data_IF_818802084587
#
_entry.id   IF_818802084587
#
_cell.length_a   1.000
_cell.length_b   1.000
_cell.length_c   1.000
_cell.angle_alpha   90.00
_cell.angle_beta   90.00
_cell.angle_gamma   90.00
#
_symmetry.space_group_name_H-M   'P 1'
#
loop_
_entity.id
_entity.type
_entity.pdbx_description
1 polymer ?
#
# COMPACT_ATOMS: atom_id res chain seq x y z
N UNK A 1 63.52 -28.25 -5.82
CA UNK A 1 62.30 -29.91 -5.53
C UNK A 1 61.53 -29.37 -6.77
N UNK A 2 60.44 -28.34 -5.83
CA UNK A 2 58.86 -28.09 -6.41
C UNK A 2 59.02 -27.21 -8.23
N UNK A 3 60.66 -26.18 -7.97
CA UNK A 3 60.90 -25.17 -9.25
C UNK A 3 61.62 -26.34 -10.76
N UNK A 4 61.93 -27.68 -10.07
CA UNK A 4 62.69 -28.58 -10.92
C UNK A 4 61.55 -29.28 -11.59
N UNK A 5 60.16 -30.10 -10.87
CA UNK A 5 59.28 -30.38 -11.02
C UNK A 5 58.19 -29.74 -12.11
N UNK A 6 58.19 -28.31 -11.80
CA UNK A 6 57.28 -27.07 -12.61
C UNK A 6 58.21 -26.95 -14.02
N UNK A 7 59.35 -27.04 -13.81
CA UNK A 7 60.19 -26.63 -15.40
C UNK A 7 60.23 -27.76 -16.12
N UNK A 8 59.90 -29.42 -15.45
CA UNK A 8 60.63 -30.54 -16.23
C UNK A 8 58.65 -30.86 -16.86
N UNK A 9 57.72 -30.51 -16.15
CA UNK A 9 56.68 -30.40 -16.78
C UNK A 9 56.08 -29.88 -17.63
N UNK A 10 56.47 -28.26 -17.70
CA UNK A 10 56.19 -27.18 -18.32
C UNK A 10 57.16 -27.99 -20.34
N UNK A 11 58.01 -29.00 -19.72
CA UNK A 11 59.28 -29.78 -21.25
C UNK A 11 58.24 -29.93 -22.05
N UNK A 12 57.76 -30.98 -21.29
CA UNK A 12 56.59 -32.45 -21.83
C UNK A 12 56.33 -33.15 -20.40
N UNK A 13 54.65 -32.57 -20.42
CA UNK A 13 53.61 -33.31 -19.30
C UNK A 13 53.87 -34.97 -19.40
N UNK A 14 54.28 -35.31 -20.77
CA UNK A 14 53.95 -37.01 -20.59
C UNK A 14 55.54 -37.77 -19.76
N UNK A 15 56.43 -36.91 -19.48
CA UNK A 15 57.79 -37.13 -18.24
C UNK A 15 57.84 -37.22 -16.85
N UNK A 16 56.47 -36.93 -15.93
CA UNK A 16 56.22 -36.64 -15.44
C UNK A 16 54.67 -37.00 -14.88
N UNK A 17 54.48 -38.29 -13.77
CA UNK A 17 53.07 -38.45 -13.66
C UNK A 17 53.28 -37.23 -12.76
N UNK A 18 52.23 -36.72 -13.51
CA UNK A 18 51.72 -34.93 -12.43
C UNK A 18 50.73 -34.61 -11.72
N UNK A 19 49.93 -36.27 -11.45
CA UNK A 19 48.80 -36.55 -10.57
C UNK A 19 50.04 -37.04 -8.69
N UNK A 20 51.18 -37.88 -9.55
CA UNK A 20 51.93 -38.74 -8.15
C UNK A 20 52.39 -36.96 -7.57
N UNK A 21 53.39 -35.94 -8.33
CA UNK A 21 53.90 -35.15 -7.76
C UNK A 21 52.91 -33.83 -7.11
N UNK A 22 51.53 -33.70 -7.31
CA UNK A 22 50.79 -33.31 -6.34
C UNK A 22 50.62 -33.95 -5.17
N UNK A 23 50.78 -35.44 -5.55
CA UNK A 23 50.44 -36.39 -3.93
C UNK A 23 51.30 -36.00 -3.00
N UNK A 24 52.74 -36.25 -3.90
CA UNK A 24 53.79 -36.00 -3.15
C UNK A 24 54.00 -34.49 -2.16
N UNK A 25 53.44 -33.59 -3.16
CA UNK A 25 53.20 -32.19 -2.12
C UNK A 25 52.24 -32.02 -1.24
N UNK A 26 50.96 -32.40 -1.63
CA UNK A 26 50.16 -33.03 -0.39
C UNK A 26 50.52 -33.76 0.44
N UNK A 27 50.81 -34.28 0.81
CA UNK A 27 51.75 -35.79 1.76
C UNK A 27 52.56 -34.61 2.50
N UNK A 28 53.28 -33.69 2.05
CA UNK A 28 54.56 -32.93 3.24
C UNK A 28 53.91 -31.73 3.40
N UNK A 29 52.57 -31.69 3.55
CA UNK A 29 52.19 -29.90 3.95
C UNK A 29 52.10 -28.93 2.68
N UNK A 30 52.89 -29.24 1.67
CA UNK A 30 53.31 -28.31 0.86
C UNK A 30 51.98 -27.38 0.01
N UNK A 31 51.16 -26.82 0.37
CA UNK A 31 49.58 -26.71 -0.38
C UNK A 31 50.13 -25.44 -1.11
N UNK A 32 51.04 -24.33 -0.83
CA UNK A 32 50.85 -23.32 -1.79
C UNK A 32 51.95 -24.10 -2.99
N UNK A 33 52.99 -24.76 -2.71
CA UNK A 33 53.72 -25.29 -3.92
C UNK A 33 53.26 -26.44 -4.60
N UNK A 34 51.75 -26.96 -4.51
CA UNK A 34 51.12 -27.72 -5.29
C UNK A 34 50.46 -27.03 -6.10
N UNK A 35 49.87 -26.04 -5.48
CA UNK A 35 48.74 -24.98 -5.84
C UNK A 35 49.62 -24.38 -7.18
N UNK A 36 50.35 -23.87 -6.72
CA UNK A 36 51.54 -23.23 -7.67
C UNK A 36 51.88 -24.04 -8.88
N UNK A 37 52.32 -25.77 -8.58
CA UNK A 37 52.92 -26.24 -10.09
C UNK A 37 51.37 -26.65 -10.40
N UNK A 38 50.03 -26.82 -9.75
CA UNK A 38 48.89 -27.48 -10.68
C UNK A 38 48.13 -26.30 -11.30
N UNK A 39 48.34 -24.90 -10.84
CA UNK A 39 48.30 -23.81 -12.04
C UNK A 39 48.88 -23.76 -13.18
N UNK A 40 50.27 -24.16 -13.34
CA UNK A 40 51.25 -23.86 -14.11
C UNK A 40 51.07 -25.11 -14.89
N UNK A 41 50.41 -26.35 -14.88
CA UNK A 41 50.68 -27.84 -15.49
C UNK A 41 49.76 -27.09 -15.98
N UNK A 42 48.10 -26.87 -15.34
CA UNK A 42 46.67 -26.93 -15.77
C UNK A 42 46.31 -25.38 -16.49
N UNK A 43 47.96 -24.75 -17.29
CA UNK A 43 47.55 -23.43 -17.51
C UNK A 43 46.87 -23.64 -18.99
N UNK A 44 47.31 -24.62 -19.70
CA UNK A 44 46.62 -25.19 -20.95
C UNK A 44 44.99 -25.48 -21.34
N UNK A 45 44.57 -25.74 -19.84
CA UNK A 45 43.30 -26.10 -19.73
C UNK A 45 42.13 -26.98 -20.93
N UNK A 46 42.96 -28.12 -20.75
CA UNK A 46 42.61 -29.14 -21.87
C UNK A 46 41.29 -29.95 -20.70
N UNK A 47 40.83 -30.28 -21.83
CA UNK A 47 39.93 -31.76 -21.40
C UNK A 47 39.90 -32.41 -20.69
N UNK A 48 41.65 -33.72 -21.08
CA UNK A 48 42.10 -34.65 -20.76
C UNK A 48 42.55 -34.36 -19.41
N UNK A 49 42.72 -32.94 -19.13
CA UNK A 49 43.62 -33.07 -17.43
C UNK A 49 42.06 -32.82 -16.53
N UNK A 50 40.69 -32.87 -16.84
CA UNK A 50 39.21 -33.01 -15.98
C UNK A 50 39.35 -33.20 -14.41
N UNK A 51 40.14 -34.83 -14.38
CA UNK A 51 40.33 -35.45 -13.02
C UNK A 51 41.59 -34.82 -11.94
N UNK A 52 42.70 -33.87 -12.95
CA UNK A 52 43.32 -33.10 -12.30
C UNK A 52 43.01 -31.71 -12.55
N UNK A 53 42.08 -30.96 -12.68
CA UNK A 53 41.64 -29.90 -12.21
C UNK A 53 40.61 -29.81 -11.30
N UNK A 54 40.01 -30.92 -11.08
CA UNK A 54 39.28 -31.34 -9.83
C UNK A 54 39.56 -31.10 -8.66
N UNK A 55 40.46 -32.07 -8.66
CA UNK A 55 41.40 -32.69 -7.60
C UNK A 55 42.07 -31.32 -6.85
N UNK A 56 42.96 -30.28 -8.16
CA UNK A 56 43.58 -29.64 -7.56
C UNK A 56 42.44 -28.04 -6.45
N UNK A 57 41.39 -27.74 -7.43
CA UNK A 57 40.04 -27.07 -6.89
C UNK A 57 39.98 -28.07 -5.26
N UNK A 58 39.50 -29.41 -5.08
CA UNK A 58 39.43 -30.49 -3.87
C UNK A 58 40.07 -29.67 -3.06
N UNK A 59 41.84 -29.68 -3.59
CA UNK A 59 42.70 -29.58 -2.38
C UNK A 59 42.77 -28.05 -2.04
N UNK A 60 42.63 -26.84 -2.86
CA UNK A 60 42.72 -25.64 -2.20
C UNK A 60 41.08 -25.67 -1.40
N UNK A 61 40.12 -26.19 -1.93
CA UNK A 61 38.96 -26.08 -1.03
C UNK A 61 38.64 -26.58 0.28
N UNK A 62 39.58 -27.84 0.73
CA UNK A 62 39.86 -28.03 2.16
C UNK A 62 40.32 -27.37 2.64
N UNK A 63 41.59 -26.86 2.21
CA UNK A 63 42.65 -26.02 2.84
C UNK A 63 42.83 -24.82 3.29
N UNK A 64 42.30 -23.83 1.96
CA UNK A 64 42.70 -22.58 1.23
C UNK A 64 41.49 -22.21 0.61
N UNK A 65 40.09 -22.27 1.05
CA UNK A 65 39.33 -21.96 0.14
C UNK A 65 39.04 -20.41 -0.64
N UNK A 66 39.96 -19.61 0.03
CA UNK A 66 40.13 -18.39 -0.40
C UNK A 66 40.98 -17.98 -1.96
N UNK A 67 42.10 -19.30 -2.10
CA UNK A 67 43.10 -19.52 -3.23
C UNK A 67 41.80 -20.04 -4.28
N UNK A 68 40.74 -21.35 -3.71
CA UNK A 68 39.77 -21.63 -4.49
C UNK A 68 38.66 -21.24 -5.15
N UNK A 69 38.75 -20.09 -4.29
CA UNK A 69 37.67 -18.82 -5.08
C UNK A 69 38.02 -18.02 -5.42
N UNK A 70 39.69 -18.05 -5.49
CA UNK A 70 40.27 -16.88 -6.79
C UNK A 70 40.22 -17.99 -8.45
N UNK A 71 40.56 -18.99 -7.88
CA UNK A 71 40.80 -19.90 -9.35
C UNK A 71 39.56 -20.16 -9.86
N UNK A 72 38.40 -20.07 -8.82
CA UNK A 72 36.82 -20.02 -9.96
C UNK A 72 36.21 -19.39 -10.46
N UNK A 73 36.49 -18.22 -9.51
CA UNK A 73 36.21 -16.97 -9.99
C UNK A 73 36.81 -16.06 -10.95
N UNK A 74 38.23 -16.25 -11.11
CA UNK A 74 38.84 -16.13 -12.71
C UNK A 74 38.74 -17.22 -13.47
N UNK A 75 37.74 -18.39 -13.97
CA UNK A 75 37.01 -19.18 -14.84
C UNK A 75 38.92 -19.73 -15.43
N UNK A 76 39.81 -20.23 -14.41
CA UNK A 76 41.07 -20.42 -15.00
C UNK A 76 40.95 -21.92 -15.50
N UNK A 77 39.62 -22.62 -14.92
CA UNK A 77 39.46 -24.22 -15.60
C UNK A 77 38.26 -23.94 -15.85
N UNK A 78 37.56 -25.18 -16.60
CA UNK A 78 36.47 -25.59 -17.51
C UNK A 78 36.24 -26.93 -17.06
N UNK A 79 36.88 -27.96 -17.44
CA UNK A 79 36.85 -29.21 -17.04
C UNK A 79 36.41 -30.33 -16.30
N UNK A 80 36.66 -29.57 -14.69
CA UNK A 80 35.71 -30.26 -13.99
C UNK A 80 34.89 -30.69 -13.16
N UNK A 81 35.30 -31.69 -12.40
CA UNK A 81 33.89 -32.46 -11.61
C UNK A 81 32.71 -31.17 -11.35
N UNK A 82 32.16 -30.45 -11.79
CA UNK A 82 30.86 -29.57 -11.14
C UNK A 82 30.41 -29.72 -10.00
N UNK A 83 29.24 -31.00 -10.28
CA UNK A 83 28.29 -31.66 -8.96
C UNK A 83 29.19 -31.62 -7.87
N UNK A 84 30.63 -32.46 -7.89
CA UNK A 84 31.87 -32.54 -6.91
C UNK A 84 32.34 -31.42 -6.38
N UNK A 85 32.21 -30.20 -6.75
CA UNK A 85 33.48 -29.06 -6.67
C UNK A 85 32.16 -27.99 -6.36
N UNK A 86 31.00 -28.00 -6.35
CA UNK A 86 29.65 -27.19 -5.49
C UNK A 86 29.81 -27.47 -4.27
N UNK A 87 29.62 -29.27 -4.09
CA UNK A 87 28.95 -29.90 -2.59
C UNK A 87 30.50 -29.19 -1.88
N UNK A 88 31.86 -29.16 -2.10
CA UNK A 88 32.98 -28.93 -1.37
C UNK A 88 32.88 -27.03 -1.11
N UNK A 89 32.25 -26.39 -2.07
CA UNK A 89 32.25 -25.18 -1.91
C UNK A 89 31.21 -24.89 -0.98
N UNK A 90 29.63 -25.58 -0.85
CA UNK A 90 29.28 -25.66 0.19
C UNK A 90 29.79 -25.67 1.58
N UNK A 91 30.22 -27.04 1.31
CA UNK A 91 31.19 -27.27 2.80
C UNK A 91 32.27 -25.94 3.45
N UNK A 92 32.77 -26.05 2.30
CA UNK A 92 34.03 -24.50 2.66
C UNK A 92 33.02 -23.13 3.09
N UNK A 93 31.90 -22.92 3.49
CA UNK A 93 31.16 -21.73 3.29
C UNK A 93 31.15 -20.77 1.90
N UNK A 94 31.27 -21.21 0.67
CA UNK A 94 31.52 -20.77 -0.31
C UNK A 94 30.36 -20.44 -1.25
N UNK A 95 29.05 -20.13 -0.69
CA UNK A 95 27.91 -20.15 -1.36
C UNK A 95 27.69 -19.69 -2.38
N UNK A 96 27.97 -18.60 -3.11
CA UNK A 96 28.05 -18.10 -4.26
C UNK A 96 28.37 -18.90 -5.42
N UNK A 97 29.93 -19.83 -5.16
CA UNK A 97 30.27 -20.40 -6.00
C UNK A 97 29.69 -21.78 -6.11
N UNK A 98 29.64 -22.44 -4.58
CA UNK A 98 27.90 -23.41 -5.00
C UNK A 98 26.89 -23.24 -5.82
N UNK A 99 26.56 -22.13 -5.92
CA UNK A 99 24.83 -21.83 -6.58
C UNK A 99 25.35 -21.39 -8.17
N UNK A 100 26.59 -21.30 -7.95
CA UNK A 100 27.11 -21.21 -9.29
C UNK A 100 27.22 -22.48 -10.53
N UNK A 101 27.96 -23.19 -9.89
CA UNK A 101 27.74 -24.66 -10.00
C UNK A 101 26.62 -26.16 -9.74
N UNK A 102 25.78 -25.48 -8.86
CA UNK A 102 24.70 -26.54 -8.71
C UNK A 102 23.50 -26.36 -10.08
N UNK A 103 23.12 -27.57 -10.67
CA UNK A 103 21.80 -27.59 -11.45
C UNK A 103 20.64 -28.27 -10.98
N UNK A 104 20.93 -28.92 -9.78
CA UNK A 104 20.04 -29.54 -8.99
C UNK A 104 19.16 -28.82 -8.14
N UNK A 105 17.61 -28.77 -8.34
CA UNK A 105 16.90 -27.83 -7.94
C UNK A 105 16.84 -28.19 -5.95
N UNK A 106 16.97 -29.08 -5.26
CA UNK A 106 17.08 -29.87 -4.05
C UNK A 106 18.33 -28.85 -3.68
N UNK A 107 19.27 -29.01 -3.99
CA UNK A 107 20.89 -28.54 -3.62
C UNK A 107 20.55 -27.05 -3.74
N UNK A 108 19.86 -26.15 -5.18
CA UNK A 108 19.98 -25.01 -5.05
C UNK A 108 19.24 -24.39 -3.84
N UNK A 109 17.97 -24.68 -3.48
CA UNK A 109 16.90 -24.47 -2.36
C UNK A 109 17.91 -24.53 -1.16
N UNK A 110 18.43 -25.22 -0.94
CA UNK A 110 19.36 -25.44 0.05
C UNK A 110 19.99 -24.64 0.49
N UNK A 111 21.13 -23.94 -0.72
CA UNK A 111 21.82 -22.98 -0.38
C UNK A 111 21.54 -21.47 -0.02
N UNK A 112 20.34 -21.37 -1.15
CA UNK A 112 20.01 -20.15 -1.12
C UNK A 112 19.06 -19.23 0.25
N UNK A 113 18.96 -20.34 0.98
CA UNK A 113 18.38 -19.66 2.04
C UNK A 113 19.66 -19.11 3.19
N UNK A 114 20.56 -19.39 3.08
CA UNK A 114 21.47 -18.80 3.10
C UNK A 114 22.02 -17.16 2.87
N UNK A 115 20.87 -16.52 2.71
CA UNK A 115 21.48 -15.24 2.22
C UNK A 115 21.96 -13.79 2.96
N UNK A 116 22.33 -13.98 3.79
CA UNK A 116 23.19 -13.63 5.00
C UNK A 116 24.52 -13.79 4.21
N UNK A 117 25.01 -14.66 3.51
CA UNK A 117 26.44 -14.92 3.52
C UNK A 117 26.67 -14.89 1.76
N UNK A 118 25.61 -14.71 1.21
CA UNK A 118 25.54 -14.07 -0.57
C UNK A 118 25.42 -12.93 -0.60
N UNK A 119 25.90 -12.35 -1.48
CA UNK A 119 26.15 -10.73 -1.74
C UNK A 119 24.72 -10.87 -2.46
N UNK A 120 24.07 -9.36 -2.11
CA UNK A 120 22.74 -9.68 -2.79
C UNK A 120 22.66 -9.09 -3.96
N UNK A 121 23.49 -8.52 -4.92
CA UNK A 121 23.66 -8.28 -6.69
C UNK A 121 23.60 -9.68 -6.94
N UNK A 122 24.70 -10.37 -6.68
CA UNK A 122 24.77 -11.68 -6.84
C UNK A 122 23.45 -12.50 -7.22
N UNK A 123 22.78 -12.54 -5.92
CA UNK A 123 21.31 -13.91 -5.56
C UNK A 123 20.31 -13.22 -6.57
N UNK A 124 20.09 -11.62 -6.82
CA UNK A 124 19.46 -11.13 -7.28
C UNK A 124 19.63 -11.56 -8.97
N UNK A 125 20.54 -11.91 -9.36
CA UNK A 125 21.01 -11.47 -10.69
C UNK A 125 20.86 -13.17 -11.18
N UNK A 126 21.13 -13.91 -9.57
CA UNK A 126 21.46 -15.29 -9.70
C UNK A 126 19.53 -16.01 -10.02
N UNK A 127 18.78 -15.25 -9.71
CA UNK A 127 17.17 -15.57 -9.86
C UNK A 127 16.39 -15.30 -11.32
N UNK A 128 17.38 -14.36 -12.42
CA UNK A 128 16.98 -13.71 -13.38
C UNK A 128 17.76 -15.15 -14.33
N UNK A 129 18.38 -16.55 -14.05
CA UNK A 129 18.80 -17.95 -14.32
C UNK A 129 18.11 -18.60 -14.31
N UNK A 130 17.10 -18.53 -13.11
CA UNK A 130 16.06 -19.60 -12.95
C UNK A 130 14.75 -19.79 -13.46
N UNK A 131 14.36 -20.45 -13.51
CA UNK A 131 13.03 -20.70 -14.36
C UNK A 131 12.16 -20.22 -13.00
N UNK A 132 10.73 -19.65 -13.77
CA UNK A 132 9.48 -19.41 -12.82
C UNK A 132 9.05 -20.00 -11.79
N UNK A 133 9.05 -21.35 -12.19
CA UNK A 133 8.96 -22.60 -11.22
C UNK A 133 9.72 -22.44 -9.79
N UNK A 134 11.02 -22.61 -10.14
CA UNK A 134 12.28 -22.70 -9.36
C UNK A 134 12.38 -21.82 -8.47
N UNK A 135 12.20 -20.50 -9.26
CA UNK A 135 12.55 -19.33 -8.06
C UNK A 135 11.11 -19.17 -7.29
N UNK A 136 9.84 -19.37 -7.78
CA UNK A 136 9.02 -19.41 -6.50
C UNK A 136 8.94 -20.30 -5.48
N UNK A 137 9.70 -21.49 -5.99
CA UNK A 137 10.20 -22.40 -4.80
C UNK A 137 10.81 -22.21 -3.70
N UNK A 138 12.40 -21.79 -4.59
CA UNK A 138 13.47 -21.15 -3.66
C UNK A 138 13.12 -19.86 -2.76
N UNK A 139 11.87 -19.03 -3.29
CA UNK A 139 11.40 -18.05 -2.57
C UNK A 139 10.91 -18.78 -1.05
N UNK A 140 9.54 -19.04 -1.38
CA UNK A 140 9.23 -20.25 -0.82
C UNK A 140 9.86 -20.93 0.34
N UNK A 141 11.58 -21.62 -0.11
CA UNK A 141 12.03 -22.07 1.04
C UNK A 141 12.86 -21.24 1.97
N UNK A 142 13.62 -20.15 1.35
CA UNK A 142 13.85 -19.05 1.70
C UNK A 142 13.04 -18.52 2.62
N UNK A 143 11.47 -18.51 2.62
CA UNK A 143 10.88 -17.58 4.11
C UNK A 143 10.65 -18.74 5.04
N UNK A 144 10.10 -19.93 4.53
CA UNK A 144 10.24 -21.18 5.62
C UNK A 144 11.09 -21.56 6.33
N UNK A 145 12.31 -21.33 6.21
CA UNK A 145 13.52 -21.76 7.13
C UNK A 145 13.86 -20.05 7.87
N UNK A 146 14.04 -19.17 7.30
CA UNK A 146 14.07 -17.88 8.38
C UNK A 146 13.84 -16.43 7.16
N UNK A 147 12.22 -16.32 7.86
CA UNK A 147 11.78 -15.02 7.20
C UNK A 147 12.55 -13.84 7.75
N UNK A 148 12.96 -13.67 8.84
CA UNK A 148 13.37 -12.18 9.42
C UNK A 148 15.05 -12.11 8.41
N UNK A 149 15.68 -13.23 8.07
CA UNK A 149 17.06 -13.11 7.44
C UNK A 149 16.87 -12.42 5.99
N UNK A 150 15.84 -13.53 5.32
CA UNK A 150 15.14 -13.55 4.15
C UNK A 150 14.56 -12.61 3.19
N UNK A 151 13.73 -12.08 4.28
CA UNK A 151 12.59 -10.93 3.86
C UNK A 151 13.16 -9.92 2.65
N UNK A 152 14.14 -9.42 3.40
CA UNK A 152 14.77 -8.43 2.62
C UNK A 152 15.46 -8.95 0.94
N UNK A 153 15.97 -9.97 0.51
CA UNK A 153 16.37 -10.71 -0.36
C UNK A 153 15.22 -11.00 -1.28
N UNK A 154 14.07 -11.25 -0.65
CA UNK A 154 12.40 -12.11 -1.52
C UNK A 154 12.34 -10.71 -1.73
N UNK A 155 11.89 -9.53 -0.99
CA UNK A 155 11.06 -8.43 -1.66
C UNK A 155 11.99 -8.03 -2.83
N UNK A 156 13.31 -7.82 -2.71
CA UNK A 156 14.17 -7.16 -3.43
C UNK A 156 14.52 -8.17 -5.37
N UNK A 157 14.32 -9.42 -4.62
CA UNK A 157 14.11 -10.16 -6.05
C UNK A 157 12.66 -9.88 -6.44
N UNK A 158 11.59 -10.16 -5.92
CA UNK A 158 10.49 -9.85 -6.20
C UNK A 158 9.77 -8.67 -6.53
N UNK A 159 10.51 -7.14 -6.29
CA UNK A 159 10.64 -6.03 -7.27
C UNK A 159 11.26 -5.96 -8.52
N UNK A 160 12.56 -6.98 -8.80
CA UNK A 160 13.15 -6.89 -10.07
C UNK A 160 12.58 -7.62 -10.87
N UNK A 161 11.77 -8.47 -10.20
CA UNK A 161 10.98 -9.92 -11.61
C UNK A 161 9.65 -9.57 -11.47
N UNK A 162 9.17 -8.74 -10.74
CA UNK A 162 8.10 -8.21 -10.60
C UNK A 162 6.76 -8.95 -11.83
N UNK A 163 7.42 -8.31 -13.16
CA UNK A 163 6.28 -8.76 -14.48
C UNK A 163 6.14 -10.19 -14.52
N UNK A 164 7.53 -10.88 -14.30
CA UNK A 164 7.68 -11.74 -14.87
C UNK A 164 6.88 -12.92 -13.46
N UNK A 165 6.97 -12.79 -12.40
CA UNK A 165 6.20 -13.46 -11.26
C UNK A 165 4.94 -13.17 -11.03
N UNK A 166 4.82 -12.16 -11.51
CA UNK A 166 3.27 -11.45 -11.34
C UNK A 166 2.73 -10.99 -9.77
N UNK A 167 1.70 -10.09 -9.52
CA UNK A 167 1.63 -9.47 -8.10
C UNK A 167 1.08 -10.50 -7.39
N UNK A 168 0.24 -11.26 -8.11
CA UNK A 168 -0.90 -12.33 -7.07
C UNK A 168 -0.17 -13.18 -6.53
N UNK A 169 1.14 -13.28 -7.41
CA UNK A 169 1.46 -14.77 -6.80
C UNK A 169 2.60 -14.78 -5.68
N UNK A 170 3.31 -13.64 -6.01
CA UNK A 170 4.39 -12.73 -4.99
C UNK A 170 3.23 -12.43 -3.41
N UNK A 171 2.18 -11.72 -3.98
CA UNK A 171 1.24 -11.64 -2.68
C UNK A 171 0.50 -12.48 -2.01
N UNK A 172 0.29 -13.85 -2.60
CA UNK A 172 0.00 -15.19 -2.12
C UNK A 172 1.45 -15.86 -1.19
N UNK A 173 2.72 -15.85 -2.07
CA UNK A 173 3.85 -16.30 -1.33
C UNK A 173 4.18 -15.52 0.42
N UNK A 174 3.52 -14.21 0.22
CA UNK A 174 4.06 -13.49 0.84
C UNK A 174 2.89 -13.43 2.25
N UNK A 175 1.79 -13.67 2.07
CA UNK A 175 0.53 -13.99 2.60
C UNK A 175 0.43 -15.55 3.51
N UNK A 176 1.26 -16.40 2.59
CA UNK A 176 1.24 -17.86 3.39
C UNK A 176 2.20 -17.83 4.72
N UNK A 177 3.29 -17.02 4.70
CA UNK A 177 3.42 -16.62 5.83
C UNK A 177 3.62 -15.18 6.97
N UNK A 178 2.97 -14.77 6.33
CA UNK A 178 2.10 -13.64 7.32
C UNK A 178 2.88 -12.90 7.18
N UNK A 179 3.75 -12.47 6.35
CA UNK A 179 4.67 -10.95 6.96
C UNK A 179 3.94 -9.78 6.22
N UNK A 180 3.38 -9.04 7.21
CA UNK A 180 2.93 -7.41 6.51
C UNK A 180 3.97 -6.61 6.02
N UNK A 181 4.94 -6.78 6.54
CA UNK A 181 6.17 -6.23 6.45
C UNK A 181 6.46 -6.24 4.99
N UNK A 182 6.38 -7.17 4.54
CA UNK A 182 7.08 -8.28 3.40
C UNK A 182 6.12 -7.23 2.03
N UNK A 183 4.91 -7.67 2.12
CA UNK A 183 3.40 -6.84 1.28
C UNK A 183 3.73 -5.60 1.59
N UNK A 184 4.09 -4.94 2.39
CA UNK A 184 4.05 -3.32 2.65
C UNK A 184 5.28 -2.74 1.79
N UNK A 185 6.27 -3.45 1.63
CA UNK A 185 7.86 -3.24 1.06
C UNK A 185 7.62 -2.93 -0.27
N UNK A 186 6.86 -4.71 -0.77
CA UNK A 186 6.71 -4.78 -2.70
C UNK A 186 6.18 -4.67 -3.05
N UNK A 187 4.68 -4.09 -2.15
CA UNK A 187 3.36 -3.65 -2.96
C UNK A 187 3.69 -2.65 -2.77
N UNK A 188 4.36 -1.22 -2.07
CA UNK A 188 4.97 -0.32 -1.82
C UNK A 188 5.23 0.19 -3.44
N UNK A 189 6.15 -0.58 -4.09
CA UNK A 189 6.93 -0.63 -5.16
C UNK A 189 5.77 -0.57 -6.45
N UNK A 190 5.04 -1.10 -6.52
CA UNK A 190 3.92 -1.41 -7.49
C UNK A 190 2.76 -0.71 -7.53
N UNK A 191 1.87 -0.29 -6.56
CA UNK A 191 0.75 0.34 -6.09
C UNK A 191 0.78 1.42 -6.48
N UNK A 192 1.27 2.34 -7.47
CA UNK A 192 1.39 3.67 -7.78
C UNK A 192 1.09 3.31 -9.25
N UNK A 193 1.68 2.46 -9.67
CA UNK A 193 1.84 1.45 -10.95
C UNK A 193 0.45 0.07 -11.36
N UNK A 194 -0.01 -0.05 -10.50
CA UNK A 194 -0.70 -0.97 -10.45
C UNK A 194 -2.41 -0.56 -10.56
N UNK A 195 -3.18 -1.43 -11.53
CA UNK A 195 -4.46 -0.82 -11.63
C UNK A 195 -5.38 -2.03 -11.15
N UNK A 196 -4.56 -2.67 -10.49
CA UNK A 196 -5.38 -4.08 -9.72
C UNK A 196 -5.50 -3.52 -8.30
N UNK A 197 -7.17 -3.89 -7.83
CA UNK A 197 -7.96 -3.78 -7.22
C UNK A 197 -7.46 -4.55 -6.24
N UNK A 198 -6.93 -5.44 -6.35
CA UNK A 198 -6.58 -6.47 -5.39
C UNK A 198 -5.18 -6.27 -4.57
N UNK A 199 -4.28 -5.64 -5.74
CA UNK A 199 -2.75 -5.10 -5.11
C UNK A 199 -3.37 -4.17 -4.52
N UNK A 200 -3.57 -3.10 -4.88
CA UNK A 200 -3.96 -1.90 -4.03
C UNK A 200 -4.94 -2.16 -2.53
N UNK A 201 -5.55 -3.09 -2.80
CA UNK A 201 -6.34 -3.60 -1.29
C UNK A 201 -5.53 -4.04 -0.35
N UNK A 202 -4.56 -4.82 -0.91
CA UNK A 202 -3.12 -5.62 0.16
C UNK A 202 -2.53 -4.86 0.47
N UNK A 203 -2.10 -3.79 -0.76
CA UNK A 203 -0.93 -2.81 -0.07
C UNK A 203 -1.74 -2.16 1.30
N UNK A 204 -3.23 -1.70 0.99
CA UNK A 204 -4.06 -0.77 2.33
C UNK A 204 -3.65 -1.43 3.30
N UNK A 205 -4.20 -3.20 3.54
CA UNK A 205 -4.15 -4.32 4.32
C UNK A 205 -2.92 -4.34 5.22
N UNK A 206 -1.56 -4.20 4.35
CA UNK A 206 -0.13 -4.07 4.75
C UNK A 206 0.27 -2.38 5.68
N UNK A 207 0.08 -1.92 4.95
CA UNK A 207 0.49 -0.91 5.35
C UNK A 207 -0.22 0.11 6.72
N UNK A 208 -1.91 -0.84 6.78
CA UNK A 208 -2.56 -0.60 8.14
C UNK A 208 -2.35 -1.35 9.04
N UNK A 209 -1.75 -2.73 8.65
CA UNK A 209 -0.63 -3.33 10.20
C UNK A 209 0.59 -2.92 10.53
N UNK A 210 1.03 -2.28 9.38
CA UNK A 210 2.64 -1.57 9.79
C UNK A 210 2.48 -0.49 10.42
N UNK A 211 1.58 -0.05 10.89
CA UNK A 211 1.18 1.11 11.60
C UNK A 211 1.04 2.98 10.65
N UNK A 212 1.49 2.21 9.47
CA UNK A 212 2.02 3.79 8.40
C UNK A 212 0.73 3.99 7.59
N UNK A 213 -0.46 4.69 9.05
CA UNK A 213 -1.14 5.56 8.78
C UNK A 213 -1.66 6.32 7.58
N UNK A 214 -0.15 7.34 7.37
CA UNK A 214 -0.20 8.40 6.29
C UNK A 214 0.26 7.54 4.88
N UNK A 215 0.43 6.91 5.12
CA UNK A 215 0.39 6.03 3.26
C UNK A 215 -1.07 5.15 2.81
N UNK A 216 -1.72 4.81 3.78
CA UNK A 216 -2.90 4.59 3.84
C UNK A 216 -4.07 5.32 3.43
N UNK A 217 -3.64 6.49 3.76
CA UNK A 217 -3.89 8.26 3.86
C UNK A 217 -3.95 8.50 2.05
N UNK A 218 -2.87 8.22 1.77
CA UNK A 218 -2.20 8.81 0.40
C UNK A 218 -2.80 7.86 -0.55
N UNK A 219 -2.75 6.36 -0.35
CA UNK A 219 -3.88 5.52 -0.84
C UNK A 219 -4.98 5.74 -1.44
N UNK A 220 -5.47 6.00 -0.46
CA UNK A 220 -6.80 5.96 -0.39
C UNK A 220 -7.65 7.37 -0.81
N UNK A 221 -6.43 8.17 -0.85
CA UNK A 221 -6.60 9.94 -1.70
C UNK A 221 -6.45 9.58 -3.15
N UNK A 222 -5.24 8.92 -3.50
CA UNK A 222 -4.73 9.09 -4.96
C UNK A 222 -5.31 8.02 -5.50
N UNK A 223 -5.24 6.45 -5.37
CA UNK A 223 -5.30 5.57 -6.45
C UNK A 223 -7.20 5.60 -6.43
N UNK A 224 -7.56 5.45 -7.97
CA UNK A 224 -8.66 4.81 -8.64
C UNK A 224 -8.93 2.99 -8.57
N UNK A 225 -8.01 2.33 -8.61
CA UNK A 225 -8.35 1.01 -8.26
C UNK A 225 -8.17 0.39 -6.96
N UNK A 226 -9.59 0.66 -6.36
CA UNK A 226 -9.87 -0.52 -5.32
C UNK A 226 -11.64 0.05 -4.96
N UNK A 227 -11.94 -1.44 -4.47
CA UNK A 227 -13.22 -1.81 -4.01
C UNK A 227 -13.13 -0.72 -2.65
N UNK A 228 -14.36 0.48 -3.02
CA UNK A 228 -14.29 1.14 -1.94
C UNK A 228 -15.42 0.31 -0.48
N UNK A 229 -16.35 -0.18 -1.04
CA UNK A 229 -17.24 -1.29 -0.19
C UNK A 229 -16.07 -1.29 1.10
N UNK A 230 -15.27 -2.84 -0.24
CA UNK A 230 -14.63 -3.77 1.08
C UNK A 230 -13.35 -2.65 1.56
N UNK A 231 -12.68 -1.78 0.79
CA UNK A 231 -11.89 -0.80 1.90
C UNK A 231 -12.71 -0.44 3.16
N UNK A 232 -13.88 0.00 3.08
CA UNK A 232 -14.67 0.64 3.84
C UNK A 232 -14.29 -0.20 4.98
N UNK A 233 -15.08 -1.21 4.76
CA UNK A 233 -15.47 -2.57 5.86
C UNK A 233 -13.93 -2.62 6.76
N UNK A 234 -13.15 -3.41 5.75
CA UNK A 234 -11.67 -3.54 6.51
C UNK A 234 -11.36 -2.31 7.60
N UNK A 235 -11.38 -0.95 6.91
CA UNK A 235 -10.78 0.01 7.94
C UNK A 235 -11.74 0.55 9.25
N UNK A 236 -13.09 0.36 8.89
CA UNK A 236 -13.68 0.59 10.05
C UNK A 236 -13.83 -0.82 10.90
N UNK A 237 -13.16 -2.09 10.19
CA UNK A 237 -12.84 -3.34 11.52
C UNK A 237 -11.50 -3.21 12.32
N UNK A 238 -10.46 -2.51 11.21
CA UNK A 238 -9.27 -2.54 11.89
C UNK A 238 -9.18 -1.03 12.83
N UNK A 239 -10.07 -0.41 13.32
CA UNK A 239 -10.08 0.82 14.32
C UNK A 239 -9.07 1.58 14.30
N UNK A 240 -8.84 2.43 13.46
CA UNK A 240 -7.41 3.24 13.34
C UNK A 240 -7.86 4.32 14.71
N UNK A 241 -6.57 4.93 15.02
CA UNK A 241 -6.48 5.76 16.35
C UNK A 241 -6.86 7.05 15.06
N UNK A 242 -6.27 7.29 14.07
CA UNK A 242 -7.14 8.26 13.20
C UNK A 242 -7.61 8.24 11.74
N UNK A 243 -9.02 8.62 11.78
CA UNK A 243 -10.28 7.62 11.25
C UNK A 243 -10.03 8.88 9.63
N UNK A 244 -9.23 9.63 9.14
CA UNK A 244 -9.23 10.18 8.15
C UNK A 244 -9.01 9.05 7.07
N UNK A 245 -8.29 7.93 6.49
CA UNK A 245 -8.30 7.20 5.70
C UNK A 245 -9.87 6.67 5.39
N UNK A 246 -10.53 6.63 6.53
CA UNK A 246 -12.10 5.94 6.18
C UNK A 246 -13.32 7.20 6.09
N UNK A 247 -12.56 8.33 6.41
CA UNK A 247 -13.50 9.43 5.96
C UNK A 247 -13.22 9.47 4.88
N UNK A 248 -11.82 9.29 3.66
CA UNK A 248 -11.46 10.22 2.59
C UNK A 248 -12.04 8.69 1.54
N UNK A 249 -12.06 7.27 1.98
CA UNK A 249 -13.29 6.04 1.29
C UNK A 249 -14.32 6.70 1.17
N UNK A 250 -15.06 7.05 2.24
CA UNK A 250 -16.81 7.11 2.23
C UNK A 250 -16.69 8.12 1.28
N UNK A 251 -15.96 9.45 1.88
CA UNK A 251 -16.53 10.61 1.18
C UNK A 251 -16.83 10.73 -0.63
N UNK A 252 -15.36 9.82 -0.94
CA UNK A 252 -15.25 9.34 -2.83
C UNK A 252 -16.09 8.28 -3.21
N UNK A 253 -16.56 7.54 -1.98
CA UNK A 253 -17.32 6.42 -2.82
C UNK A 253 -18.98 6.97 -2.43
N UNK A 254 -19.16 7.77 -1.64
CA UNK A 254 -20.39 8.62 -1.13
C UNK A 254 -21.16 7.57 -0.32
N UNK A 255 -20.32 7.17 1.05
CA UNK A 255 -20.67 6.64 1.87
C UNK A 255 -20.70 7.37 3.04
N UNK A 256 -20.99 8.07 3.05
CA UNK A 256 -21.05 9.57 4.27
C UNK A 256 -22.33 9.17 5.13
N UNK A 257 -23.20 8.55 4.98
CA UNK A 257 -24.48 8.19 6.04
C UNK A 257 -23.66 7.00 6.88
N UNK A 258 -23.35 6.06 5.98
CA UNK A 258 -22.57 4.85 6.73
C UNK A 258 -21.46 5.29 7.59
N UNK A 259 -20.43 6.64 7.22
CA UNK A 259 -19.53 7.24 7.79
C UNK A 259 -20.06 7.42 9.62
N UNK A 260 -21.09 8.30 9.14
CA UNK A 260 -21.42 9.42 10.13
C UNK A 260 -22.34 8.15 11.05
N UNK A 261 -23.04 7.20 11.07
CA UNK A 261 -23.11 6.50 11.96
C UNK A 261 -21.63 5.12 12.94
N UNK A 262 -21.20 5.05 11.87
CA UNK A 262 -19.54 4.35 12.55
C UNK A 262 -19.23 5.33 13.51
N UNK A 263 -19.03 6.80 13.40
CA UNK A 263 -18.31 7.76 13.95
C UNK A 263 -18.55 8.13 14.88
N UNK A 264 -19.92 8.58 15.01
CA UNK A 264 -20.85 8.63 16.43
C UNK A 264 -21.17 7.73 17.32
N UNK A 265 -21.65 6.27 16.92
CA UNK A 265 -21.52 5.02 17.89
C UNK A 265 -20.36 4.80 18.45
N UNK A 266 -18.84 5.11 17.85
CA UNK A 266 -17.22 4.73 18.62
C UNK A 266 -17.20 6.48 19.09
N UNK A 267 -17.73 7.10 18.93
CA UNK A 267 -17.94 8.60 19.64
C UNK A 267 -16.81 9.35 19.31
N UNK A 268 -16.08 9.14 17.81
CA UNK A 268 -14.87 9.76 17.31
C UNK A 268 -15.89 11.16 16.53
N UNK A 269 -15.89 12.51 17.49
CA UNK A 269 -16.75 13.54 17.10
C UNK A 269 -15.85 14.35 16.82
N UNK A 270 -14.39 14.22 16.72
CA UNK A 270 -13.75 15.50 16.23
C UNK A 270 -13.29 15.15 14.94
N UNK A 271 -13.64 13.10 14.65
CA UNK A 271 -13.15 13.14 13.17
C UNK A 271 -14.49 13.53 12.11
N UNK A 272 -15.50 13.77 12.96
CA UNK A 272 -17.00 13.84 11.76
C UNK A 272 -16.59 15.77 11.73
N UNK A 273 -16.27 16.27 12.86
CA UNK A 273 -15.61 17.86 12.49
C UNK A 273 -14.35 17.95 11.40
N UNK A 274 -13.76 17.35 11.86
CA UNK A 274 -12.35 17.12 10.75
C UNK A 274 -12.70 16.65 9.36
N UNK A 275 -13.80 16.17 8.89
CA UNK A 275 -14.31 15.42 7.83
C UNK A 275 -15.60 16.89 6.76
N UNK A 276 -16.23 17.80 7.51
CA UNK A 276 -16.54 18.95 6.94
C UNK A 276 -16.13 20.23 7.02
N UNK A 277 -14.91 20.10 7.78
CA UNK A 277 -13.74 21.23 7.86
C UNK A 277 -12.88 21.79 7.18
N UNK A 278 -12.14 20.01 6.19
CA UNK A 278 -11.00 19.92 6.16
C UNK A 278 -10.89 18.68 4.63
N UNK A 279 -11.65 17.97 4.99
CA UNK A 279 -11.69 17.37 3.82
C UNK A 279 -12.76 17.51 2.86
N UNK A 280 -14.62 17.86 3.08
CA UNK A 280 -15.54 18.14 2.04
C UNK A 280 -16.46 19.07 2.86
N UNK A 281 -16.32 19.92 2.86
CA UNK A 281 -17.22 21.33 3.85
C UNK A 281 -18.39 21.19 3.21
N UNK A 282 -18.62 21.14 1.71
CA UNK A 282 -19.77 20.37 0.91
C UNK A 282 -20.75 19.46 1.32
N UNK A 283 -20.16 18.41 1.94
CA UNK A 283 -21.06 17.40 2.67
C UNK A 283 -21.69 17.44 4.02
N UNK A 284 -21.56 18.85 4.73
CA UNK A 284 -22.24 18.93 5.91
C UNK A 284 -23.74 18.72 5.93
N UNK A 285 -24.44 19.07 4.83
CA UNK A 285 -26.09 18.85 4.69
C UNK A 285 -26.17 16.82 5.03
N UNK A 286 -25.48 16.19 4.25
CA UNK A 286 -25.43 14.72 4.45
C UNK A 286 -24.91 14.53 5.67
N UNK A 287 -23.83 15.11 6.09
CA UNK A 287 -24.09 14.94 7.52
C UNK A 287 -24.57 14.94 8.61
N UNK A 288 -25.07 16.62 8.19
CA UNK A 288 -26.34 16.86 9.61
C UNK A 288 -27.61 15.71 9.78
N UNK A 289 -27.74 15.24 8.24
CA UNK A 289 -28.99 14.14 8.37
C UNK A 289 -28.79 13.37 9.04
N UNK A 290 -26.94 12.34 8.73
CA UNK A 290 -27.03 11.23 9.39
C UNK A 290 -26.91 11.52 10.91
N UNK A 291 -26.60 12.68 11.70
CA UNK A 291 -26.49 12.91 12.66
C UNK A 291 -27.93 13.15 13.10
N UNK A 292 -28.88 13.71 12.80
CA UNK A 292 -29.82 13.48 12.87
C UNK A 292 -30.74 12.16 13.34
N UNK A 293 -30.36 11.52 12.06
CA UNK A 293 -31.06 9.80 12.07
C UNK A 293 -30.20 9.13 13.18
N UNK A 294 -29.80 9.46 14.20
CA UNK A 294 -28.80 8.61 15.13
C UNK A 294 -29.46 9.11 16.48
N UNK A 295 -30.32 10.37 16.27
CA UNK A 295 -31.02 11.07 17.57
C UNK A 295 -30.17 11.98 18.27
N UNK A 296 -28.53 12.55 17.49
CA UNK A 296 -27.78 13.22 18.25
C UNK A 296 -28.05 14.29 19.05
N UNK A 297 -27.22 14.69 19.79
CA UNK A 297 -27.84 16.31 20.78
C UNK A 297 -27.42 17.42 19.90
N UNK A 298 -28.30 18.21 19.70
CA UNK A 298 -28.48 18.97 18.74
C UNK A 298 -27.49 20.08 18.69
N UNK A 299 -26.69 20.35 20.31
CA UNK A 299 -25.54 21.16 20.68
C UNK A 299 -24.28 20.59 20.04
N UNK A 300 -24.01 19.03 19.64
CA UNK A 300 -23.33 18.78 18.46
C UNK A 300 -23.34 18.80 17.57
N UNK A 301 -24.69 19.29 16.99
CA UNK A 301 -25.04 19.51 15.43
C UNK A 301 -24.58 21.21 15.26
N UNK A 302 -24.92 22.03 16.26
CA UNK A 302 -24.98 23.64 16.58
C UNK A 302 -23.82 23.88 16.72
N UNK A 303 -22.42 23.21 17.06
CA UNK A 303 -21.22 23.04 17.20
C UNK A 303 -20.60 22.91 15.99
N UNK A 304 -21.08 21.92 15.11
CA UNK A 304 -20.72 21.81 14.38
C UNK A 304 -20.74 22.70 13.03
N UNK A 305 -21.74 22.74 13.10
CA UNK A 305 -22.71 24.18 11.84
C UNK A 305 -21.57 25.56 12.27
N UNK A 306 -21.51 25.81 13.77
CA UNK A 306 -20.24 26.91 13.81
C UNK A 306 -18.82 26.73 13.54
N UNK A 307 -18.63 26.05 13.17
CA UNK A 307 -17.15 25.95 12.84
C UNK A 307 -16.97 25.39 11.42
N UNK A 308 -17.62 25.37 10.54
CA UNK A 308 -17.73 25.25 9.30
C UNK A 308 -17.72 26.78 8.61
N UNK A 309 -17.44 26.95 7.75
CA UNK A 309 -17.17 27.91 6.97
C UNK A 309 -18.85 28.37 6.53
N UNK A 310 -20.03 29.12 6.43
CA UNK A 310 -21.29 28.95 6.06
C UNK A 310 -21.37 29.55 4.74
N UNK A 311 -20.10 29.73 3.78
CA UNK A 311 -20.31 30.62 2.25
C UNK A 311 -19.93 28.73 1.83
N UNK A 312 -19.26 28.21 2.55
CA UNK A 312 -18.86 26.30 1.68
C UNK A 312 -19.96 25.49 1.77
N UNK A 313 -21.30 25.79 2.81
CA UNK A 313 -21.99 25.00 2.80
C UNK A 313 -23.33 25.28 1.91
N UNK A 314 -23.64 23.96 0.78
CA UNK A 314 -25.15 24.42 0.42
C UNK A 314 -26.28 24.24 1.18
N UNK A 315 -26.73 25.43 1.80
CA UNK A 315 -27.86 25.63 2.36
C UNK A 315 -29.04 25.41 1.72
N UNK A 316 -29.85 24.92 0.74
CA UNK A 316 -30.80 24.57 -0.15
C UNK A 316 -30.93 23.04 0.57
N UNK A 317 -29.63 22.30 0.81
CA UNK A 317 -29.43 21.00 0.98
C UNK A 317 -29.52 20.70 2.46
N UNK A 318 -29.01 21.56 2.89
CA UNK A 318 -28.77 21.41 4.47
C UNK A 318 -30.56 21.99 4.90
N UNK A 319 -30.87 22.89 4.31
CA UNK A 319 -32.37 22.63 4.98
C UNK A 319 -33.25 21.99 4.45
N UNK A 320 -33.22 21.32 3.63
CA UNK A 320 -33.91 20.24 2.93
C UNK A 320 -33.35 19.07 3.84
N UNK A 321 -32.75 18.35 3.82
CA UNK A 321 -32.07 17.48 5.11
C UNK A 321 -32.95 17.48 6.39
N UNK A 322 -32.97 18.83 7.48
CA UNK A 322 -33.37 19.04 8.38
C UNK A 322 -34.92 19.12 8.27
N UNK A 323 -35.19 19.96 7.62
CA UNK A 323 -37.31 20.09 6.62
C UNK A 323 -37.33 18.84 6.87
N UNK A 324 -36.89 17.58 5.98
CA UNK A 324 -37.72 16.55 5.68
C UNK A 324 -37.43 15.79 7.05
N UNK A 325 -36.59 16.10 8.09
CA UNK A 325 -36.65 15.71 9.53
C UNK A 325 -37.69 16.14 10.76
N UNK A 326 -38.01 17.34 9.92
CA UNK A 326 -38.92 18.05 10.93
C UNK A 326 -38.34 18.75 12.32
N UNK A 327 -37.09 19.21 11.69
CA UNK A 327 -36.37 20.06 13.06
C UNK A 327 -35.34 21.05 12.47
N UNK A 328 -36.24 21.66 11.87
CA UNK A 328 -35.26 22.79 11.21
C UNK A 328 -35.56 24.45 12.07
N UNK A 329 -35.96 24.06 13.61
CA UNK A 329 -36.06 25.44 14.00
C UNK A 329 -34.06 25.09 14.90
N UNK A 330 -33.67 24.28 14.69
CA UNK A 330 -32.44 23.58 15.02
C UNK A 330 -31.19 24.81 14.38
N UNK A 331 -31.49 25.03 13.17
CA UNK A 331 -30.69 26.00 12.13
C UNK A 331 -30.70 27.28 12.57
N UNK A 332 -31.81 27.93 13.35
CA UNK A 332 -32.07 29.33 13.33
C UNK A 332 -30.84 29.82 13.97
N UNK A 333 -29.79 29.74 14.72
CA UNK A 333 -28.84 30.10 15.21
C UNK A 333 -27.98 29.90 14.30
N UNK A 334 -27.41 29.14 13.61
CA UNK A 334 -26.65 28.92 11.67
C UNK A 334 -27.40 29.84 11.41
N UNK A 335 -28.11 30.22 10.52
CA UNK A 335 -28.82 31.23 9.33
C UNK A 335 -29.02 32.50 10.26
N UNK A 336 -29.04 32.90 11.30
CA UNK A 336 -28.71 34.37 12.09
C UNK A 336 -27.32 34.44 11.88
N UNK A 337 -26.22 33.89 12.13
CA UNK A 337 -25.26 34.25 12.41
C UNK A 337 -24.37 34.53 11.15
N UNK A 338 -24.92 33.39 9.97
CA UNK A 338 -25.01 33.44 8.47
C UNK A 338 -25.31 34.66 7.69
N UNK A 339 -26.24 35.33 8.03
CA UNK A 339 -27.30 36.60 7.65
C UNK A 339 -26.38 37.66 8.00
N UNK A 340 -25.64 37.59 9.32
CA UNK A 340 -25.17 38.48 10.40
C UNK A 340 -23.21 38.82 9.49
N UNK A 341 -22.96 37.95 9.19
CA UNK A 341 -21.68 37.20 8.59
C UNK A 341 -21.80 38.07 7.15
N UNK A 342 -23.24 38.63 6.35
CA UNK A 342 -23.56 39.25 5.26
C UNK A 342 -23.79 37.74 4.32
N UNK A 343 -24.01 36.40 4.29
CA UNK A 343 -24.20 36.06 3.54
C UNK A 343 -25.71 36.72 3.38
N UNK A 344 -26.23 37.11 1.55
CA UNK A 344 -27.39 37.05 1.07
C UNK A 344 -27.53 35.89 -0.19
N UNK A 345 -27.57 34.94 0.39
CA UNK A 345 -28.24 33.42 -0.25
C UNK A 345 -29.70 33.71 -0.10
N UNK A 346 -30.50 33.64 -1.19
CA UNK A 346 -32.01 33.21 -1.16
C UNK A 346 -32.47 32.20 -0.24
N UNK A 347 -31.57 31.63 -0.35
CA UNK A 347 -31.94 29.97 0.48
C UNK A 347 -31.69 30.21 2.03
N UNK A 348 -30.93 30.99 2.46
CA UNK A 348 -30.69 31.40 3.81
C UNK A 348 -32.15 32.43 4.12
N UNK A 349 -32.39 33.13 3.67
CA UNK A 349 -33.72 34.02 3.49
C UNK A 349 -35.29 32.81 3.66
N UNK A 350 -35.02 32.16 2.73
CA UNK A 350 -36.11 30.71 2.86
C UNK A 350 -36.42 30.04 3.94
N UNK A 351 -35.43 30.08 4.26
CA UNK A 351 -34.93 29.01 5.67
C UNK A 351 -35.50 29.74 7.07
N UNK A 352 -35.08 30.81 6.85
CA UNK A 352 -35.47 31.77 8.19
C UNK A 352 -37.24 32.07 8.11
N UNK A 353 -37.73 32.68 6.88
CA UNK A 353 -38.86 32.60 6.99
C UNK A 353 -39.54 31.42 6.76
N UNK A 354 -39.38 30.04 6.37
CA UNK A 354 -39.86 28.95 7.30
C UNK A 354 -39.84 28.79 8.46
N UNK A 355 -38.55 29.11 9.34
CA UNK A 355 -38.65 28.82 10.83
C UNK A 355 -39.60 29.82 11.36
N UNK A 356 -39.55 31.17 10.90
CA UNK A 356 -40.31 32.22 11.67
C UNK A 356 -41.84 32.11 11.81
N UNK A 357 -42.38 31.52 10.59
CA UNK A 357 -43.80 30.90 10.75
C UNK A 357 -44.06 30.22 11.07
N UNK A 358 -43.26 28.58 11.45
CA UNK A 358 -43.14 27.72 12.43
C UNK A 358 -42.89 27.72 13.36
N UNK A 359 -42.62 29.22 14.40
CA UNK A 359 -42.32 29.78 15.08
C UNK A 359 -43.20 30.86 16.04
N UNK A 360 -44.10 30.73 15.46
CA UNK A 360 -44.64 32.60 15.07
C UNK A 360 -44.21 33.81 15.57
N UNK A 361 -42.67 34.23 15.11
CA UNK A 361 -41.94 34.43 15.75
C UNK A 361 -42.41 36.06 14.26
N UNK A 362 -42.54 36.94 14.84
CA UNK A 362 -43.65 38.28 13.82
C UNK A 362 -43.26 37.92 12.49
N UNK A 363 -43.78 36.35 11.65
CA UNK A 363 -43.90 36.12 10.09
C UNK A 363 -44.17 37.43 9.39
N UNK A 364 -45.19 38.03 9.69
CA UNK A 364 -45.53 39.00 8.53
C UNK A 364 -44.75 39.56 8.60
N UNK A 365 -44.32 40.17 9.81
CA UNK A 365 -43.08 41.61 8.81
C UNK A 365 -41.62 41.28 8.73
N UNK A 366 -41.20 40.14 9.01
CA UNK A 366 -40.20 39.70 8.13
C UNK A 366 -40.73 39.37 6.28
N UNK A 367 -41.89 39.05 6.13
CA UNK A 367 -42.76 38.81 4.78
C UNK A 367 -42.55 40.26 4.21
N UNK A 368 -42.76 40.96 4.85
CA UNK A 368 -43.42 42.80 4.42
C UNK A 368 -41.73 43.37 4.15
N UNK A 369 -41.34 43.16 4.66
CA UNK A 369 -39.38 44.41 4.76
C UNK A 369 -38.59 43.46 4.23
N UNK A 370 -38.35 41.91 4.40
CA UNK A 370 -37.36 41.19 3.28
C UNK A 370 -37.75 41.04 1.79
N UNK A 371 -36.89 41.78 0.71
CA UNK A 371 -36.84 41.20 -0.51
C UNK A 371 -36.35 40.25 -1.07
N UNK A 372 -35.60 39.28 -0.35
CA UNK A 372 -34.41 38.38 -0.77
C UNK A 372 -34.73 37.44 -0.55
N UNK A 373 -35.91 36.91 -0.04
CA UNK A 373 -36.61 35.52 -0.14
C UNK A 373 -37.29 35.40 -1.03
N UNK A 374 -37.60 33.80 -1.57
CA UNK A 374 -38.30 33.38 -3.05
C UNK A 374 -39.98 33.12 -2.62
N UNK A 375 -40.60 34.58 -3.13
CA UNK A 375 -41.85 34.59 -2.37
C UNK A 375 -43.14 32.87 -2.96
N UNK A 376 -42.13 32.12 -3.82
CA UNK A 376 -43.44 31.29 -4.67
C UNK A 376 -43.00 29.76 -3.47
N UNK A 377 -41.50 29.69 -3.22
CA UNK A 377 -41.01 28.92 -2.48
C UNK A 377 -42.10 28.83 -0.79
N UNK A 378 -41.81 30.26 -0.49
CA UNK A 378 -42.01 30.35 1.25
C UNK A 378 -43.95 30.39 0.71
N UNK A 379 -44.51 31.33 -0.36
CA UNK A 379 -45.82 31.13 -0.41
C UNK A 379 -46.39 29.58 -0.32
N UNK A 380 -45.87 29.03 -1.12
CA UNK A 380 -46.30 27.36 -0.83
C UNK A 380 -46.24 26.61 0.16
N UNK A 381 -45.48 26.81 0.96
CA UNK A 381 -45.04 26.79 2.84
C UNK A 381 -45.75 26.96 3.29
N UNK A 382 -46.51 28.67 3.37
CA UNK A 382 -47.23 29.14 4.07
C UNK A 382 -49.11 28.42 3.82
N UNK A 383 -49.33 27.90 2.30
CA UNK A 383 -50.66 27.60 2.22
C UNK A 383 -51.31 26.38 3.47
N UNK A 384 -50.22 26.02 3.67
CA UNK A 384 -50.59 24.60 4.18
C UNK A 384 -50.87 25.30 5.78
N UNK A 385 -50.03 26.23 6.26
CA UNK A 385 -50.01 26.86 7.32
C UNK A 385 -50.71 27.77 7.84
N UNK A 386 -50.54 29.13 7.03
CA UNK A 386 -51.94 29.99 7.34
C UNK A 386 -51.94 30.58 5.98
N UNK A 387 -52.96 30.87 5.83
CA UNK A 387 -53.42 31.32 3.90
C UNK A 387 -52.91 32.94 4.06
N UNK A 388 -53.39 33.34 5.02
CA UNK A 388 -52.78 35.49 4.95
C UNK A 388 -51.82 35.08 4.77
N UNK A 389 -50.26 34.48 5.25
CA UNK A 389 -49.01 34.86 5.06
C UNK A 389 -49.02 34.45 3.85
N UNK A 390 -49.31 32.97 3.04
CA UNK A 390 -49.01 32.72 1.97
C UNK A 390 -49.99 33.84 0.62
N UNK A 391 -50.88 34.53 1.17
CA UNK A 391 -51.49 35.86 0.27
C UNK A 391 -50.48 37.17 0.77
N UNK A 392 -49.67 37.12 1.41
CA UNK A 392 -48.66 38.20 1.48
C UNK A 392 -47.73 38.12 0.47
N UNK A 393 -46.72 36.75 0.68
CA UNK A 393 -45.80 36.31 0.10
C UNK A 393 -45.71 36.20 -1.81
N UNK A 394 -47.17 35.80 -2.31
CA UNK A 394 -47.37 35.96 -3.33
C UNK A 394 -47.84 37.25 -3.77
N UNK A 395 -48.67 38.29 -3.43
CA UNK A 395 -49.09 39.43 -3.53
C UNK A 395 -47.61 40.47 -3.60
N UNK A 396 -46.53 39.90 -3.19
CA UNK A 396 -45.16 40.72 -3.07
C UNK A 396 -44.43 40.32 -4.24
N UNK A 397 -44.58 38.66 -4.64
CA UNK A 397 -43.78 38.06 -5.55
C UNK A 397 -44.80 38.71 -7.18
N UNK A 398 -45.73 38.87 -7.09
CA UNK A 398 -46.58 38.94 -8.09
C UNK A 398 -47.18 37.64 -9.15
N UNK A 399 -47.07 36.45 -7.80
CA UNK A 399 -47.39 35.30 -8.10
C UNK A 399 -49.18 35.12 -8.33
N UNK A 400 -49.56 35.88 -9.52
CA UNK A 400 -50.82 36.02 -9.32
C UNK A 400 -51.73 34.74 -9.61
N UNK A 401 -51.16 33.90 -10.34
CA UNK A 401 -51.58 32.15 -10.69
C UNK A 401 -51.94 32.02 -9.33
N UNK A 402 -50.98 31.43 -8.48
CA UNK A 402 -50.72 31.16 -7.47
C UNK A 402 -51.76 31.68 -6.14
N UNK A 403 -52.09 33.11 -6.42
CA UNK A 403 -53.20 33.81 -5.79
C UNK A 403 -54.24 33.48 -5.92
N UNK A 404 -54.74 33.56 -7.28
CA UNK A 404 -55.72 32.84 -7.82
C UNK A 404 -56.16 31.23 -7.24
N UNK A 405 -55.30 30.26 -7.22
CA UNK A 405 -55.52 29.05 -6.32
C UNK A 405 -55.89 29.35 -5.09
N UNK A 406 -55.15 29.99 -4.24
CA UNK A 406 -55.54 29.82 -2.64
C UNK A 406 -56.76 30.83 -2.24
N UNK A 407 -57.56 31.70 -3.16
CA UNK A 407 -58.24 32.24 -3.58
C UNK A 407 -60.05 31.49 -3.41
N UNK A 408 -59.01 30.69 -4.18
CA UNK A 408 -60.83 29.57 -4.91
C UNK A 408 -60.81 27.87 -4.16
N UNK A 409 -59.58 27.60 -2.76
CA UNK A 409 -59.76 26.80 -2.23
C UNK A 409 -59.92 27.31 -0.71
#
# INVERSE_FOLDING_TARGET
GAEFATALAKEDANLIDTSRVLDVFMAQGMIQQATAFGLDVLSANREEDGPLQTRLIEMNLMNAPQVADAILGNEMFTHYDRPRIATLCEQAGLYTRALEHYEDPAAIKRVIVQSDKIPEDFLVNFFGKLTLELSMECMDEMLKVNIRQNLAAVINISKKYSDLFGPHRIIALLEKYRTAEGLYYYLGGIVNLSEDEEVTFKYIEAATTMGQIQEVERVCRESNHYNGEKVKNFLKEANLTEQLPLIIVCDRFNFVHDLVLYLYKNQHFKSIEVYVQRVNPGRTPGVVGGLLDVDCDENIIKNLLSSVDSTVIPIDELVSEVESRNRLKLLLPFLEATLQAGNQQQAVYNALAKIYIDSNNDPEKFLKENDMYDTLTVGKYCEKRDPNLAYIAYRKGQNDLELIEITND
#
